data_IF_634738046685
#
_entry.id   IF_634738046685
#
_cell.length_a   1.000
_cell.length_b   1.000
_cell.length_c   1.000
_cell.angle_alpha   90.00
_cell.angle_beta   90.00
_cell.angle_gamma   90.00
#
_symmetry.space_group_name_H-M   'P 1'
#
loop_
_entity.id
_entity.type
_entity.pdbx_description
1 polymer ?
#
# COMPACT_ATOMS: atom_id res chain seq x y z
N UNK A 1 14.83 31.01 28.68
CA UNK A 1 16.01 29.75 28.70
C UNK A 1 17.08 30.69 29.00
N UNK A 2 18.23 29.83 30.03
CA UNK A 2 19.20 30.68 30.70
C UNK A 2 20.02 30.40 29.69
N UNK A 3 21.03 31.30 28.93
CA UNK A 3 22.06 31.26 28.12
C UNK A 3 23.19 31.14 28.79
N UNK A 4 24.20 30.53 27.86
CA UNK A 4 25.82 31.20 28.54
C UNK A 4 26.28 31.81 29.08
N UNK A 5 26.12 33.27 29.39
CA UNK A 5 26.24 34.32 29.98
C UNK A 5 25.22 34.38 31.22
N UNK A 6 24.85 32.80 31.71
CA UNK A 6 23.87 33.03 32.94
C UNK A 6 22.90 33.87 32.88
N UNK A 7 22.31 34.51 32.03
CA UNK A 7 20.98 35.73 31.44
C UNK A 7 19.91 35.05 31.45
N UNK A 8 19.12 35.27 31.75
CA UNK A 8 17.23 35.16 31.05
C UNK A 8 17.17 35.62 30.25
N UNK A 9 17.14 34.95 28.86
CA UNK A 9 17.03 35.46 27.59
C UNK A 9 15.05 35.07 26.78
N UNK A 10 14.56 35.89 25.98
CA UNK A 10 13.12 35.27 25.52
C UNK A 10 13.43 34.75 23.88
N UNK A 11 13.32 33.27 23.92
CA UNK A 11 13.60 32.17 22.85
C UNK A 11 13.11 33.00 21.66
N UNK A 12 13.64 33.02 20.46
CA UNK A 12 12.14 33.70 19.28
C UNK A 12 11.25 32.07 18.79
N UNK A 13 10.33 32.54 19.09
CA UNK A 13 8.92 31.48 18.85
C UNK A 13 8.53 31.42 17.71
N UNK A 14 8.53 30.67 16.33
CA UNK A 14 7.74 30.58 15.08
C UNK A 14 6.94 29.73 15.22
N UNK A 15 5.57 30.42 15.50
CA UNK A 15 4.51 29.55 14.56
C UNK A 15 4.06 29.41 13.52
N UNK A 16 3.32 28.37 13.71
CA UNK A 16 3.04 27.43 11.81
C UNK A 16 2.57 26.57 11.77
N UNK A 17 1.32 26.95 11.04
CA UNK A 17 0.30 26.01 10.71
C UNK A 17 -0.04 25.62 8.98
N UNK A 18 0.81 25.15 8.73
CA UNK A 18 0.37 24.48 7.26
C UNK A 18 -0.32 24.15 6.70
N UNK A 19 -1.55 23.16 7.32
CA UNK A 19 -2.60 22.07 6.96
C UNK A 19 -3.54 22.68 7.63
N UNK A 20 -3.86 23.52 8.49
CA UNK A 20 -4.77 23.91 9.74
C UNK A 20 -4.77 22.54 10.79
N UNK A 21 -6.01 22.12 10.70
CA UNK A 21 -5.72 21.08 11.99
C UNK A 21 -5.64 19.60 10.96
N UNK A 22 -4.96 18.54 11.42
CA UNK A 22 -4.15 17.30 10.66
C UNK A 22 -6.09 16.79 10.46
N UNK A 23 -6.29 16.42 11.16
CA UNK A 23 -7.72 15.50 11.82
C UNK A 23 -8.59 16.06 10.14
N UNK A 24 -8.81 17.27 9.94
CA UNK A 24 -9.59 17.90 9.06
C UNK A 24 -9.08 17.31 7.65
N UNK A 25 -7.60 17.99 7.58
CA UNK A 25 -6.65 17.74 6.66
C UNK A 25 -7.00 16.06 6.01
N UNK A 26 -6.90 15.00 7.17
CA UNK A 26 -7.18 13.68 7.20
C UNK A 26 -8.60 13.48 6.26
N UNK A 27 -9.54 14.20 6.75
CA UNK A 27 -10.90 14.07 6.63
C UNK A 27 -10.92 14.32 5.18
N UNK A 28 -10.64 15.70 4.71
CA UNK A 28 -10.43 15.72 3.09
C UNK A 28 -10.07 14.97 2.24
N UNK A 29 -9.00 14.57 2.60
CA UNK A 29 -8.22 13.72 1.55
C UNK A 29 -8.62 11.97 1.26
N UNK A 30 -9.34 11.86 2.83
CA UNK A 30 -10.15 10.53 2.92
C UNK A 30 -11.64 10.72 1.84
N UNK A 31 -12.37 11.87 1.46
CA UNK A 31 -13.22 12.42 1.16
C UNK A 31 -12.71 12.08 -0.18
N UNK A 32 -11.57 12.92 -0.86
CA UNK A 32 -11.06 13.06 -2.09
C UNK A 32 -10.58 11.86 -3.01
N UNK A 33 -9.91 10.56 -1.88
CA UNK A 33 -9.87 9.46 -2.50
C UNK A 33 -10.60 8.34 -2.47
N UNK A 34 -11.71 8.95 -1.72
CA UNK A 34 -12.79 7.68 -1.29
C UNK A 34 -12.56 6.77 -0.73
N UNK A 35 -11.61 6.91 0.49
CA UNK A 35 -10.26 6.02 1.06
C UNK A 35 -9.74 5.18 0.16
N UNK A 36 -9.28 4.99 -1.17
CA UNK A 36 -8.45 4.41 -1.78
C UNK A 36 -7.44 5.71 -2.14
N UNK A 37 -6.31 5.75 -1.17
CA UNK A 37 -5.20 6.42 -1.00
C UNK A 37 -4.01 5.89 -2.25
N UNK A 38 -3.80 6.88 -3.14
CA UNK A 38 -2.05 6.21 -3.71
C UNK A 38 -1.29 5.17 -2.87
N UNK A 39 -0.46 4.45 -3.61
CA UNK A 39 0.85 3.88 -2.83
C UNK A 39 1.26 4.69 -1.46
N UNK A 40 1.51 5.65 -2.68
CA UNK A 40 2.67 6.53 -1.85
C UNK A 40 2.11 7.27 -0.28
N UNK A 41 0.33 7.55 0.19
CA UNK A 41 -0.12 8.01 1.03
C UNK A 41 -0.68 6.71 1.95
N UNK A 42 -0.62 5.56 1.26
CA UNK A 42 -1.58 4.33 2.06
C UNK A 42 -0.80 3.96 3.29
N UNK A 43 -1.88 3.99 4.59
CA UNK A 43 -1.23 3.42 5.60
C UNK A 43 -0.77 2.18 5.53
N UNK A 44 -1.43 1.54 4.87
CA UNK A 44 -0.96 -0.25 4.68
C UNK A 44 -0.53 -0.19 2.91
N UNK A 45 0.70 -0.41 2.84
CA UNK A 45 0.67 -0.18 0.85
C UNK A 45 0.63 -1.95 0.57
N UNK A 46 0.63 -2.59 0.97
CA UNK A 46 1.03 -4.23 0.94
C UNK A 46 0.16 -4.76 1.97
N UNK A 47 -0.35 -5.84 1.60
CA UNK A 47 -0.84 -7.05 2.33
C UNK A 47 -0.69 -8.62 1.46
N UNK A 48 0.53 -9.24 2.89
CA UNK A 48 1.00 -10.74 2.52
C UNK A 48 0.30 -11.59 2.81
N UNK A 49 -0.40 -12.15 1.98
CA UNK A 49 -1.12 -13.50 2.61
C UNK A 49 -0.47 -14.92 2.38
N UNK A 50 -0.62 -15.89 3.08
CA UNK A 50 -0.41 -17.38 2.72
C UNK A 50 -1.54 -18.01 2.23
N UNK A 51 -1.62 -18.93 1.83
CA UNK A 51 -2.83 -20.06 0.93
C UNK A 51 -3.05 -20.99 2.24
N UNK A 52 -1.97 -21.68 2.76
CA UNK A 52 -1.97 -22.41 3.99
C UNK A 52 -1.61 -22.60 4.80
N UNK A 53 -0.68 -22.77 5.96
CA UNK A 53 -0.11 -22.94 7.33
C UNK A 53 0.94 -23.17 6.75
N UNK A 54 1.59 -24.27 6.02
CA UNK A 54 2.52 -24.33 5.76
C UNK A 54 3.53 -23.15 4.95
N UNK A 55 2.63 -22.22 4.23
CA UNK A 55 3.85 -21.02 3.95
C UNK A 55 3.70 -19.81 4.70
N UNK A 56 3.26 -19.68 6.00
CA UNK A 56 3.41 -18.79 6.79
C UNK A 56 4.80 -17.98 6.93
N UNK A 57 5.85 -18.99 7.29
CA UNK A 57 7.17 -18.75 7.75
C UNK A 57 7.46 -18.29 6.40
N UNK A 58 7.25 -18.36 5.57
CA UNK A 58 7.70 -17.85 3.34
C UNK A 58 6.91 -16.50 3.89
N UNK A 59 5.65 -16.44 4.05
CA UNK A 59 4.74 -14.92 3.70
C UNK A 59 5.34 -13.92 5.20
N UNK A 60 6.03 -15.00 6.41
CA UNK A 60 6.75 -13.49 7.42
C UNK A 60 8.13 -13.30 6.80
N UNK A 61 8.77 -13.79 6.00
CA UNK A 61 10.40 -13.34 5.32
C UNK A 61 10.29 -12.79 4.24
N UNK A 62 8.99 -12.58 3.55
CA UNK A 62 8.53 -11.64 2.56
C UNK A 62 7.84 -10.20 2.87
N UNK A 63 7.79 -10.46 4.26
CA UNK A 63 7.26 -9.01 4.87
C UNK A 63 7.91 -8.76 5.61
N UNK A 64 9.57 -9.34 6.44
CA UNK A 64 10.27 -8.84 6.74
C UNK A 64 11.43 -8.55 5.61
N UNK A 65 11.47 -8.79 4.75
CA UNK A 65 11.96 -8.17 3.01
C UNK A 65 11.34 -6.73 2.88
N UNK A 66 9.90 -6.41 2.62
CA UNK A 66 9.74 -5.60 2.95
C UNK A 66 9.44 -4.24 3.67
N UNK A 67 9.50 -4.34 4.71
CA UNK A 67 9.50 -3.73 5.85
C UNK A 67 11.18 -2.84 6.44
N UNK A 68 11.99 -4.12 5.72
CA UNK A 68 13.32 -3.49 5.59
C UNK A 68 13.96 -2.63 4.74
N UNK A 69 12.93 -2.25 3.82
CA UNK A 69 13.06 -1.51 2.54
C UNK A 69 12.21 -0.42 2.81
N UNK A 70 11.58 -0.30 4.42
CA UNK A 70 10.86 1.07 4.34
C UNK A 70 9.15 1.33 4.31
N UNK A 71 8.75 -0.53 3.35
CA UNK A 71 7.09 -0.76 2.77
C UNK A 71 6.36 -0.71 4.13
N UNK A 72 5.42 0.32 3.97
CA UNK A 72 4.04 -0.35 4.82
C UNK A 72 3.20 -1.52 4.77
N UNK A 73 3.89 -2.87 5.04
CA UNK A 73 3.01 -3.93 4.68
C UNK A 73 2.87 -4.53 6.15
N UNK A 74 1.44 -5.62 5.74
CA UNK A 74 0.76 -6.28 7.23
C UNK A 74 0.98 -8.05 6.33
N UNK A 75 0.81 -8.57 6.98
CA UNK A 75 1.07 -10.01 7.23
C UNK A 75 -0.26 -10.26 7.53
N UNK A 76 -1.18 -11.47 6.63
CA UNK A 76 -3.00 -12.23 7.20
C UNK A 76 -2.25 -13.62 6.68
N UNK A 77 -2.43 -13.81 8.61
CA UNK A 77 -1.42 -15.54 8.23
C UNK A 77 -2.81 -16.17 8.71
N UNK A 78 -3.91 -15.70 8.98
CA UNK A 78 -4.91 -16.26 9.39
C UNK A 78 -5.44 -17.66 8.57
N UNK A 79 -5.60 -18.85 9.10
CA UNK A 79 -7.05 -19.77 8.70
C UNK A 79 -7.68 -19.88 7.67
N UNK A 80 -8.08 -18.43 6.74
CA UNK A 80 -9.51 -18.54 6.16
C UNK A 80 -8.72 -18.80 5.06
N UNK A 81 -9.83 -18.71 4.08
CA UNK A 81 -9.84 -18.81 2.29
C UNK A 81 -9.17 -17.68 1.51
N UNK A 82 -8.49 -18.14 0.94
CA UNK A 82 -7.54 -16.74 0.14
C UNK A 82 -8.59 -16.15 -0.46
N UNK A 83 -9.59 -15.75 -1.16
CA UNK A 83 -10.52 -15.63 -1.52
C UNK A 83 -11.12 -14.63 -0.62
N UNK A 84 -11.40 -15.11 0.67
CA UNK A 84 -12.17 -13.88 1.65
C UNK A 84 -10.75 -13.01 2.02
N UNK A 85 -9.79 -13.31 2.31
CA UNK A 85 -8.15 -12.29 2.38
C UNK A 85 -8.52 -11.81 1.63
N UNK A 86 -8.17 -11.80 0.10
CA UNK A 86 -8.31 -11.05 -1.01
C UNK A 86 -9.49 -10.38 -0.38
N UNK A 87 -10.44 -10.70 -0.74
CA UNK A 87 -12.02 -9.35 -0.75
C UNK A 87 -11.84 -8.46 0.81
N UNK A 88 -11.15 -9.10 1.73
CA UNK A 88 -11.28 -8.20 3.25
C UNK A 88 -10.52 -7.19 2.77
N UNK A 89 -9.01 -7.30 2.34
CA UNK A 89 -7.78 -6.30 1.63
C UNK A 89 -7.87 -5.49 0.76
N UNK A 90 -9.02 -5.89 0.01
CA UNK A 90 -9.67 -4.72 -1.25
C UNK A 90 -10.74 -3.94 -0.65
N UNK A 91 -11.63 -4.12 0.25
CA UNK A 91 -12.40 -3.81 0.60
C UNK A 91 -11.68 -2.57 1.72
N UNK A 92 -10.23 -3.07 2.50
CA UNK A 92 -9.60 -2.32 3.18
C UNK A 92 -8.71 -1.44 2.26
N UNK A 93 -8.91 -1.24 0.74
CA UNK A 93 -8.65 -0.35 -0.06
C UNK A 93 -6.86 -0.21 -0.29
N UNK A 94 -6.10 -1.81 0.61
CA UNK A 94 -5.07 -1.68 0.14
C UNK A 94 -4.11 -2.12 -1.09
N UNK A 95 -3.33 -1.26 -1.56
CA UNK A 95 -2.76 -0.76 -3.27
C UNK A 95 -2.81 -2.34 -3.82
N UNK A 96 -2.39 -3.10 -3.01
CA UNK A 96 -0.83 -4.41 -3.22
C UNK A 96 -1.15 -5.47 -2.56
N UNK A 97 -1.97 -6.52 -3.29
CA UNK A 97 -2.50 -7.87 -2.48
C UNK A 97 -1.06 -9.04 -2.87
N UNK A 98 -0.99 -9.34 -1.80
CA UNK A 98 0.86 -10.17 -2.35
C UNK A 98 -0.19 -11.66 -1.76
N UNK A 99 -0.11 -12.75 -2.56
CA UNK A 99 -0.23 -14.39 -2.09
C UNK A 99 0.70 -15.09 -2.27
N UNK A 100 1.29 -15.62 -1.12
CA UNK A 100 2.50 -16.93 -0.98
C UNK A 100 1.70 -18.12 -1.23
N UNK A 101 1.86 -18.50 -2.12
CA UNK A 101 1.30 -20.34 -2.33
C UNK A 101 2.89 -21.00 -2.50
N UNK A 102 2.34 -22.44 -2.45
CA UNK A 102 2.94 -23.41 -2.74
C UNK A 102 4.50 -23.44 -3.57
N UNK A 103 3.81 -23.03 -4.81
CA UNK A 103 4.68 -23.01 -6.04
C UNK A 103 5.63 -21.65 -5.77
N UNK A 104 4.52 -20.41 -5.26
CA UNK A 104 5.79 -19.37 -5.23
C UNK A 104 6.57 -19.27 -4.00
N UNK A 105 6.49 -20.33 -3.10
CA UNK A 105 7.19 -20.36 -2.16
C UNK A 105 8.53 -21.38 -2.35
N UNK A 106 8.37 -22.24 -3.17
CA UNK A 106 9.15 -23.14 -4.13
C UNK A 106 9.98 -22.67 -4.77
N UNK A 107 9.61 -21.60 -5.63
CA UNK A 107 10.45 -20.83 -6.83
C UNK A 107 11.22 -19.21 -6.34
N UNK A 108 10.61 -19.09 -4.98
CA UNK A 108 11.10 -17.44 -4.18
C UNK A 108 10.14 -16.59 -4.59
N UNK A 109 9.15 -16.62 -5.28
CA UNK A 109 8.45 -15.30 -5.88
C UNK A 109 7.06 -15.77 -4.97
N UNK A 110 6.16 -14.46 -5.72
CA UNK A 110 4.91 -13.78 -5.24
C UNK A 110 4.37 -13.68 -5.84
N UNK A 111 2.78 -13.88 -6.03
CA UNK A 111 1.51 -13.88 -6.99
C UNK A 111 1.02 -12.23 -6.30
N UNK A 112 1.35 -11.58 -7.27
CA UNK A 112 0.93 -10.07 -7.00
C UNK A 112 -0.45 -9.68 -7.55
N UNK A 113 -1.26 -9.36 -6.66
CA UNK A 113 -2.71 -8.15 -7.60
C UNK A 113 -2.62 -6.81 -7.23
N UNK A 114 -3.22 -6.27 -7.80
CA UNK A 114 -4.12 -5.17 -7.00
C UNK A 114 -5.24 -4.82 -6.69
N UNK A 115 -5.82 -3.79 -5.59
CA UNK A 115 -6.83 -3.83 -5.00
C UNK A 115 -8.17 -3.30 -6.20
N UNK A 116 -8.16 -3.22 -7.78
CA UNK A 116 -8.99 -3.00 -8.16
C UNK A 116 -8.60 -4.40 -9.09
N UNK A 117 -8.12 -5.37 -8.68
CA UNK A 117 -8.14 -6.70 -9.67
C UNK A 117 -7.57 -7.02 -10.59
N UNK A 118 -6.66 -6.01 -11.18
CA UNK A 118 -5.39 -6.50 -12.43
C UNK A 118 -4.45 -7.66 -11.77
N UNK A 119 -4.70 -8.52 -12.19
CA UNK A 119 -2.99 -9.70 -12.12
C UNK A 119 -2.19 -9.40 -12.77
N UNK A 120 -0.84 -8.94 -11.90
CA UNK A 120 0.54 -8.78 -12.15
C UNK A 120 0.94 -9.92 -12.49
N UNK A 121 0.90 -11.09 -12.39
CA UNK A 121 1.27 -12.37 -12.26
C UNK A 121 1.97 -12.68 -11.13
N UNK A 122 3.09 -13.54 -11.74
CA UNK A 122 4.15 -13.87 -10.56
C UNK A 122 5.79 -13.85 -10.69
N UNK A 123 6.06 -12.94 -9.73
CA UNK A 123 7.54 -11.92 -9.56
C UNK A 123 8.53 -12.12 -8.40
N UNK A 124 9.72 -11.82 -8.75
CA UNK A 124 10.08 -11.79 -7.32
C UNK A 124 9.88 -10.99 -6.42
N UNK A 125 10.77 -11.37 -5.44
CA UNK A 125 10.44 -10.27 -3.91
C UNK A 125 10.96 -8.62 -3.91
N UNK A 126 11.95 -8.69 -5.28
CA UNK A 126 13.61 -7.53 -5.26
C UNK A 126 12.30 -7.16 -6.66
N UNK A 127 11.76 -7.59 -7.32
CA UNK A 127 10.64 -6.92 -8.66
C UNK A 127 9.55 -6.09 -8.10
N UNK A 128 8.65 -7.04 -7.32
CA UNK A 128 7.99 -6.10 -6.21
C UNK A 128 8.18 -4.94 -5.53
N UNK A 129 9.48 -5.00 -4.84
CA UNK A 129 9.77 -3.78 -4.20
C UNK A 129 10.29 -2.62 -5.37
N UNK A 130 10.92 -2.79 -6.62
CA UNK A 130 11.21 -2.09 -7.16
C UNK A 130 9.46 -1.40 -7.59
N UNK A 131 8.84 -2.09 -8.13
CA UNK A 131 7.56 -1.39 -8.63
C UNK A 131 6.84 -0.86 -7.51
N UNK A 132 6.62 -1.18 -6.28
CA UNK A 132 6.09 -0.01 -5.32
C UNK A 132 6.86 0.55 -4.96
N UNK A 133 8.20 1.02 -4.89
CA UNK A 133 9.48 2.03 -4.67
C UNK A 133 8.87 2.94 -5.87
N UNK A 134 8.53 2.97 -6.96
CA UNK A 134 8.48 3.62 -8.31
C UNK A 134 7.40 3.94 -8.39
N UNK A 135 6.16 3.49 -7.56
CA UNK A 135 4.81 4.24 -7.53
C UNK A 135 4.98 5.41 -6.24
N UNK A 136 5.67 4.76 -5.58
CA UNK A 136 6.21 6.08 -4.17
C UNK A 136 6.63 7.09 -4.73
N UNK A 137 8.17 7.10 -5.24
CA UNK A 137 8.80 7.86 -5.55
C UNK A 137 8.25 9.06 -7.09
N UNK A 138 7.43 8.45 -7.91
CA UNK A 138 6.84 9.11 -8.68
C UNK A 138 5.55 9.54 -8.25
N UNK A 139 5.16 9.21 -7.02
CA UNK A 139 3.68 9.61 -6.65
C UNK A 139 2.63 9.64 -7.15
N UNK A 140 2.55 8.40 -7.98
CA UNK A 140 1.11 7.85 -8.80
C UNK A 140 0.13 7.95 -8.01
N UNK A 141 -0.73 8.43 -8.88
CA UNK A 141 -2.49 8.29 -7.88
C UNK A 141 -3.01 6.89 -7.68
N UNK A 142 -2.60 6.17 -9.14
CA UNK A 142 -2.35 4.58 -8.71
C UNK A 142 -1.56 3.97 -9.50
N UNK A 143 -1.88 2.44 -9.01
CA UNK A 143 -1.00 1.33 -10.08
C UNK A 143 -1.14 1.68 -11.59
N UNK A 144 0.13 1.61 -12.67
CA UNK A 144 -0.59 1.15 -14.34
C UNK A 144 -1.46 0.36 -14.70
N UNK A 145 -1.40 -0.68 -14.22
CA UNK A 145 -2.68 -1.80 -14.19
C UNK A 145 -4.09 -1.55 -13.77
N UNK A 146 -3.94 -0.39 -13.00
CA UNK A 146 -5.12 -0.24 -12.49
C UNK A 146 -5.60 0.67 -13.40
N UNK A 147 -4.67 2.04 -13.90
CA UNK A 147 -5.33 2.83 -14.94
C UNK A 147 -5.60 1.79 -16.27
N UNK A 148 -5.52 1.06 -16.65
CA UNK A 148 -5.93 0.45 -17.99
C UNK A 148 -7.18 -0.36 -17.72
N UNK A 149 -7.23 -1.16 -16.40
CA UNK A 149 -8.92 -1.55 -16.14
C UNK A 149 -9.75 -0.61 -15.99
N UNK A 150 -9.14 0.64 -15.42
CA UNK A 150 -10.25 1.73 -15.38
C UNK A 150 -10.54 2.76 -17.14
N UNK A 151 -9.69 2.66 -18.25
CA UNK A 151 -9.99 3.28 -18.53
C UNK A 151 -11.12 1.66 -19.74
N UNK A 152 -10.55 0.44 -19.50
CA UNK A 152 -11.31 -0.38 -20.06
C UNK A 152 -13.03 -0.51 -19.64
N UNK A 153 -12.97 -0.24 -18.46
CA UNK A 153 -14.22 -0.05 -18.01
C UNK A 153 -15.13 1.51 -18.06
N UNK A 154 -14.71 2.48 -18.42
CA UNK A 154 -15.04 3.76 -18.79
C UNK A 154 -15.41 3.46 -20.48
N UNK A 155 -14.60 3.07 -21.24
CA UNK A 155 -14.55 2.54 -22.73
C UNK A 155 -16.28 1.55 -22.95
N UNK A 156 -16.16 0.16 -21.69
CA UNK A 156 -17.74 -0.08 -22.20
C UNK A 156 -18.45 0.40 -20.95
N UNK A 157 -18.60 1.57 -20.30
CA UNK A 157 -19.53 2.23 -20.11
C UNK A 157 -20.23 2.86 -20.99
N UNK A 158 -19.29 3.71 -21.84
CA UNK A 158 -19.75 4.46 -23.26
C UNK A 158 -20.68 4.23 -24.23
N UNK A 159 -20.16 2.60 -24.56
CA UNK A 159 -20.59 1.83 -25.43
C UNK A 159 -22.04 1.19 -24.86
N UNK A 160 -22.41 1.34 -23.57
CA UNK A 160 -23.67 0.69 -23.39
C UNK A 160 -24.36 1.80 -23.05
N UNK A 161 -24.67 3.28 -23.44
CA UNK A 161 -25.18 4.48 -23.26
C UNK A 161 -25.84 5.09 -25.11
N UNK A 162 -24.97 4.56 -25.55
CA UNK A 162 -25.35 4.07 -27.43
C UNK A 162 -26.39 3.35 -27.85
#
# INVERSE_FOLDING_TARGET
YIGEDNQEHVPVMIHRAMLGSLERFIGILTEEYAGSFPTWLSPCQVAVMNITDDQCDYAKQVYEKLDAEGIRAKTDLRNDKIGFKIREHTLMHVPYLVVCGAREAEQGKVAVRTRKGADLGTMTVEDLIKLIKSDIIQRKNMPDADVEIEKSRQEAEANKKD
#
